data_IF_776813644511
#
_entry.id   IF_776813644511
#
_cell.length_a   1.000
_cell.length_b   1.000
_cell.length_c   1.000
_cell.angle_alpha   90.00
_cell.angle_beta   90.00
_cell.angle_gamma   90.00
#
_symmetry.space_group_name_H-M   'P 1'
#
loop_
_entity.id
_entity.type
_entity.pdbx_description
1 polymer ?
#
# COMPACT_ATOMS: atom_id res chain seq x y z
N UNK A 1 -13.81 19.78 -1.47
CA UNK A 1 -13.63 19.05 -0.58
C UNK A 1 -14.29 17.65 -0.86
N UNK A 2 -15.47 17.57 -1.12
CA UNK A 2 -15.74 16.30 -1.15
C UNK A 2 -15.35 15.02 -2.12
N UNK A 3 -14.88 15.87 -3.13
CA UNK A 3 -14.02 14.88 -4.37
C UNK A 3 -12.59 14.67 -4.09
N UNK A 4 -12.37 15.55 -2.71
CA UNK A 4 -10.89 15.00 -2.02
C UNK A 4 -10.93 14.30 -1.30
N UNK A 5 -11.69 14.29 -0.09
CA UNK A 5 -12.44 12.76 0.05
C UNK A 5 -12.57 11.09 -0.20
N UNK A 6 -13.39 11.57 -1.49
CA UNK A 6 -13.43 10.22 -2.25
C UNK A 6 -11.72 9.99 -2.58
N UNK A 7 -10.87 10.95 -3.16
CA UNK A 7 -9.60 10.55 -3.84
C UNK A 7 -9.14 10.09 -2.23
N UNK A 8 -8.97 10.56 -1.64
CA UNK A 8 -8.35 10.02 -0.17
C UNK A 8 -8.51 8.37 0.14
N UNK A 9 -10.25 8.67 0.04
CA UNK A 9 -10.73 7.75 0.58
C UNK A 9 -10.16 6.12 -0.51
N UNK A 10 -10.04 6.41 -1.57
CA UNK A 10 -9.56 5.37 -2.81
C UNK A 10 -8.04 4.73 -2.48
N UNK A 11 -7.44 6.22 -2.14
CA UNK A 11 -6.19 5.77 -1.81
C UNK A 11 -5.57 4.74 -0.93
N UNK A 12 -6.57 5.49 0.16
CA UNK A 12 -6.20 4.44 1.46
C UNK A 12 -7.02 3.14 1.02
N UNK A 13 -7.96 2.92 0.72
CA UNK A 13 -8.49 1.81 0.43
C UNK A 13 -6.90 0.86 -0.42
N UNK A 14 -6.62 1.04 -1.63
CA UNK A 14 -5.59 0.85 -2.30
C UNK A 14 -4.31 0.67 -1.62
N UNK A 15 -3.89 1.27 -0.78
CA UNK A 15 -2.83 1.46 0.19
C UNK A 15 -3.02 0.13 1.35
N UNK A 16 -4.11 -0.01 1.70
CA UNK A 16 -4.79 -1.07 2.76
C UNK A 16 -4.71 -2.18 1.92
N UNK A 17 -5.06 -2.67 0.58
CA UNK A 17 -4.68 -3.72 -0.30
C UNK A 17 -3.87 -4.38 0.06
N UNK A 18 -3.29 -3.43 -0.47
CA UNK A 18 -0.97 -3.50 -0.50
C UNK A 18 -0.99 -4.23 0.48
N UNK A 19 -1.00 -3.50 1.61
CA UNK A 19 -0.66 -3.94 2.87
C UNK A 19 -1.21 -5.55 3.11
N UNK A 20 -2.84 -5.67 2.96
CA UNK A 20 -3.36 -6.94 3.07
C UNK A 20 -2.40 -7.97 2.55
N UNK A 21 -2.65 -7.71 1.09
CA UNK A 21 -1.74 -8.38 0.21
C UNK A 21 -0.23 -8.88 0.53
N UNK A 22 0.47 -8.17 0.42
CA UNK A 22 1.87 -8.34 1.14
C UNK A 22 2.16 -8.61 2.82
N UNK A 23 1.12 -8.46 3.58
CA UNK A 23 2.01 -8.59 4.73
C UNK A 23 0.85 -9.73 5.45
N UNK A 24 -0.87 -9.47 5.67
CA UNK A 24 -1.40 -9.96 6.43
C UNK A 24 -2.09 -11.48 5.72
N UNK A 25 -1.89 -11.59 4.50
CA UNK A 25 -2.64 -12.26 3.61
C UNK A 25 -1.42 -13.75 4.25
N UNK A 26 -0.95 -13.63 3.88
CA UNK A 26 0.36 -14.97 4.25
C UNK A 26 -0.18 -15.58 5.82
N UNK A 27 0.70 -14.98 6.87
CA UNK A 27 0.02 -14.93 8.02
C UNK A 27 -1.52 -15.64 7.87
N UNK A 28 -2.43 -15.34 7.56
CA UNK A 28 -3.81 -15.81 7.91
C UNK A 28 -3.71 -17.08 6.88
N UNK A 29 -2.97 -17.50 5.90
CA UNK A 29 -3.19 -18.36 4.74
C UNK A 29 -2.76 -19.43 6.34
N UNK A 30 -1.19 -19.08 6.48
CA UNK A 30 -0.83 -20.66 7.30
C UNK A 30 -1.66 -20.30 8.68
N UNK A 31 -2.32 -19.62 9.61
CA UNK A 31 -3.12 -19.76 10.74
C UNK A 31 -4.25 -20.88 10.47
N UNK A 32 -4.94 -20.71 8.91
CA UNK A 32 -5.50 -21.58 9.00
C UNK A 32 -5.45 -22.47 8.44
N UNK A 33 -3.95 -23.15 8.62
CA UNK A 33 -3.54 -24.69 8.59
C UNK A 33 -3.16 -25.22 7.04
N UNK A 34 -3.18 -24.20 6.18
CA UNK A 34 -2.38 -24.38 4.79
C UNK A 34 -1.34 -24.86 4.74
N UNK A 35 -0.95 -25.21 3.80
CA UNK A 35 0.73 -25.16 3.67
C UNK A 35 1.29 -24.22 2.23
N UNK A 36 2.24 -24.30 2.72
CA UNK A 36 2.84 -23.19 1.97
C UNK A 36 2.77 -23.10 0.69
N UNK A 37 2.91 -24.58 -0.02
CA UNK A 37 3.01 -24.62 -1.36
C UNK A 37 1.56 -24.68 -1.88
N UNK A 38 0.66 -24.38 -1.13
CA UNK A 38 -0.68 -23.63 -1.33
C UNK A 38 -0.79 -22.24 -1.83
N UNK A 39 -0.17 -21.31 -0.39
CA UNK A 39 -0.10 -20.22 -0.81
C UNK A 39 0.70 -19.05 -2.43
N UNK A 40 -0.59 -18.83 -3.26
CA UNK A 40 -0.18 -18.19 -4.36
C UNK A 40 -0.32 -16.74 -4.20
N UNK A 41 0.98 -16.18 -4.34
CA UNK A 41 1.31 -14.52 -4.52
C UNK A 41 0.32 -13.79 -5.23
N UNK A 42 0.12 -12.80 -4.95
CA UNK A 42 -0.43 -12.23 -5.61
C UNK A 42 0.01 -10.20 -5.14
N UNK A 43 0.32 -10.05 -6.26
CA UNK A 43 1.19 -8.58 -6.82
C UNK A 43 -0.05 -7.86 -6.65
N UNK A 44 0.01 -6.55 -5.52
CA UNK A 44 -0.82 -5.65 -5.40
C UNK A 44 -1.13 -4.62 -6.59
N UNK A 45 -1.39 -3.68 -6.24
CA UNK A 45 -1.07 -2.13 -7.25
C UNK A 45 -0.56 -1.08 -6.84
N UNK A 46 1.13 -1.28 -6.91
CA UNK A 46 1.71 -0.34 -6.31
C UNK A 46 1.83 0.99 -7.11
N UNK A 47 2.18 1.98 -6.29
CA UNK A 47 2.31 3.42 -5.87
C UNK A 47 0.89 4.20 -6.33
N UNK A 48 0.01 3.58 -6.26
CA UNK A 48 -1.42 4.24 -6.97
C UNK A 48 -2.18 4.59 -5.73
N UNK A 49 -2.01 4.07 -4.78
CA UNK A 49 -2.18 4.11 -3.17
C UNK A 49 -1.55 5.70 -3.00
N UNK A 50 -0.28 5.57 -2.91
CA UNK A 50 0.42 6.68 -1.95
C UNK A 50 0.39 7.83 -3.53
N UNK A 51 -0.22 7.57 -4.39
CA UNK A 51 0.28 8.64 -5.30
C UNK A 51 -1.17 9.17 -4.92
N UNK A 52 -2.61 8.76 -4.72
CA UNK A 52 -3.64 9.04 -4.59
C UNK A 52 -3.75 10.11 -3.21
N UNK A 53 -2.95 9.61 -2.18
CA UNK A 53 -3.54 10.16 -0.96
C UNK A 53 -2.45 11.09 -1.29
N UNK A 54 -1.38 11.39 -1.83
CA UNK A 54 -0.45 12.27 -1.21
C UNK A 54 -1.37 13.66 -2.66
N UNK A 55 -2.01 13.50 -3.93
CA UNK A 55 -2.90 14.10 -4.37
C UNK A 55 -3.77 15.05 -3.51
N UNK A 56 -4.95 13.69 -3.11
CA UNK A 56 -5.65 14.33 -1.73
C UNK A 56 -5.62 15.28 -0.60
N UNK A 57 -4.02 15.07 -0.47
CA UNK A 57 -3.39 16.10 0.94
C UNK A 57 -3.32 17.29 0.67
N UNK A 58 -3.27 18.16 -0.83
CA UNK A 58 -2.92 19.22 -1.08
C UNK A 58 -4.71 19.84 -0.88
N UNK A 59 -5.43 18.83 -1.00
CA UNK A 59 -7.04 19.75 -0.61
C UNK A 59 -7.59 19.44 0.89
N UNK A 60 -7.05 18.63 1.37
CA UNK A 60 -7.21 17.84 3.06
C UNK A 60 -6.45 18.97 4.19
N UNK A 61 -5.88 19.52 3.21
CA UNK A 61 -4.32 20.27 4.21
C UNK A 61 -4.88 21.16 5.33
N UNK A 62 -5.67 21.44 5.70
CA UNK A 62 -6.08 21.94 7.00
C UNK A 62 -6.66 20.86 7.86
N UNK A 63 -7.37 19.96 7.74
CA UNK A 63 -7.20 18.75 8.45
C UNK A 63 -6.09 18.02 9.07
N UNK A 64 -5.86 18.22 10.44
CA UNK A 64 -5.11 17.47 11.37
C UNK A 64 -4.84 16.00 10.95
N UNK A 65 -6.67 15.32 10.93
CA UNK A 65 -6.91 13.75 11.15
C UNK A 65 -6.59 13.28 9.29
N UNK A 66 -6.65 13.94 8.81
CA UNK A 66 -6.47 13.73 7.60
C UNK A 66 -4.80 13.59 6.98
N UNK A 67 -4.16 14.41 7.27
CA UNK A 67 -2.77 14.70 7.50
C UNK A 67 -2.19 13.44 8.29
N UNK A 68 -2.61 13.48 9.91
CA UNK A 68 -1.85 12.08 10.00
C UNK A 68 -2.44 10.96 9.43
N UNK A 69 -3.47 10.40 9.21
CA UNK A 69 -3.72 9.25 8.70
C UNK A 69 -3.43 8.77 7.11
N UNK A 70 -3.24 10.17 6.47
CA UNK A 70 -1.97 10.27 5.44
C UNK A 70 -1.01 9.68 5.31
N UNK A 71 -0.51 10.30 6.67
CA UNK A 71 1.21 10.16 6.56
C UNK A 71 1.56 8.42 7.08
N UNK A 72 0.29 7.86 8.09
CA UNK A 72 0.06 6.32 8.61
C UNK A 72 0.52 5.53 7.27
N UNK A 73 -0.62 6.12 6.58
CA UNK A 73 -0.83 5.08 5.28
C UNK A 73 0.60 5.24 4.12
N UNK A 74 1.13 6.42 3.97
CA UNK A 74 2.28 6.49 3.30
C UNK A 74 3.39 5.42 3.68
N UNK A 75 3.76 5.49 5.04
CA UNK A 75 4.85 5.05 5.87
C UNK A 75 4.52 3.26 5.71
N UNK A 76 3.03 3.19 5.42
CA UNK A 76 2.83 1.72 5.66
C UNK A 76 2.24 0.92 4.52
N UNK A 77 2.03 1.38 3.10
CA UNK A 77 1.56 1.09 1.87
C UNK A 77 3.06 0.40 1.43
N UNK A 78 2.91 -1.01 1.25
CA UNK A 78 3.90 -2.02 0.91
C UNK A 78 4.04 -1.74 -0.27
N UNK A 79 2.91 -1.31 -1.02
CA UNK A 79 3.10 -0.97 -2.76
C UNK A 79 3.59 0.64 -3.05
N UNK A 80 4.18 1.17 -1.91
CA UNK A 80 4.73 2.13 -1.96
C UNK A 80 5.99 2.35 -2.62
N UNK A 81 6.59 3.94 -2.97
CA UNK A 81 7.78 3.87 -3.99
C UNK A 81 8.68 3.37 -3.33
N UNK A 82 9.19 3.53 -2.07
CA UNK A 82 10.24 2.72 -1.10
C UNK A 82 10.16 1.59 -1.36
N UNK A 83 9.33 0.56 -1.43
CA UNK A 83 9.04 -0.68 -0.98
C UNK A 83 9.08 -0.93 -3.37
N UNK A 84 8.81 -0.27 -3.73
CA UNK A 84 9.26 -0.38 -5.49
C UNK A 84 10.59 -0.25 -5.65
N UNK A 85 11.44 1.20 -5.26
CA UNK A 85 12.86 1.19 -5.27
C UNK A 85 13.50 -0.46 -4.73
N UNK A 86 12.94 -0.72 -3.30
CA UNK A 86 13.75 -1.84 -2.93
C UNK A 86 13.51 -3.11 -3.56
N UNK A 87 12.64 -3.38 -4.91
CA UNK A 87 11.97 -4.52 -5.43
C UNK A 87 13.09 -4.48 -6.43
N UNK A 88 12.87 -3.16 -6.99
CA UNK A 88 13.79 -2.89 -8.33
C UNK A 88 14.92 -3.02 -8.33
N UNK A 89 15.74 -2.36 -6.87
CA UNK A 89 17.35 -2.61 -7.31
C UNK A 89 17.88 -4.15 -6.49
N UNK A 90 16.65 -5.15 -5.78
CA UNK A 90 16.72 -6.46 -5.57
C UNK A 90 16.72 -7.01 -6.79
N UNK A 91 16.13 -6.56 -8.03
CA UNK A 91 15.86 -7.30 -9.25
C UNK A 91 17.02 -7.08 -10.02
N UNK A 92 17.46 -6.03 -10.14
CA UNK A 92 18.95 -5.96 -10.60
C UNK A 92 20.28 -6.44 -10.59
N UNK A 93 20.41 -6.57 -9.09
CA UNK A 93 21.25 -7.91 -8.53
C UNK A 93 20.98 -9.26 -8.88
N UNK A 94 19.91 -9.60 -9.04
CA UNK A 94 19.92 -10.90 -9.10
C UNK A 94 20.27 -11.71 -10.58
N UNK A 95 20.39 -10.55 -11.62
CA UNK A 95 20.41 -10.28 -13.15
C UNK A 95 21.80 -10.69 -13.33
N UNK A 96 22.67 -9.97 -12.34
CA UNK A 96 24.18 -10.30 -12.40
C UNK A 96 24.42 -11.41 -12.06
#
# INVERSE_FOLDING_TARGET
MQSTVIIFALGSLIASLNIYLSFIRYPLHRLSGKKKEEFRFISGIPLFGQLLIIISLFGLWDSSLFLTLGIVLLLFDTGGIQFFLFALLKSEKTKK
#
